data_IF_717459767898
#
_entry.id   IF_717459767898
#
_cell.length_a   1.000
_cell.length_b   1.000
_cell.length_c   1.000
_cell.angle_alpha   90.00
_cell.angle_beta   90.00
_cell.angle_gamma   90.00
#
_symmetry.space_group_name_H-M   'P 1'
#
loop_
_entity.id
_entity.type
_entity.pdbx_description
1 polymer ?
#
# COMPACT_ATOMS: atom_id res chain seq x y z
N UNK A 1 -0.51 9.94 14.45
CA UNK A 1 1.13 8.44 14.72
C UNK A 1 2.01 8.75 14.56
N UNK A 2 3.29 8.38 15.69
CA UNK A 2 5.15 8.81 15.11
C UNK A 2 5.23 8.06 13.61
N UNK A 3 5.79 8.52 12.87
CA UNK A 3 6.15 8.20 11.45
C UNK A 3 7.84 6.93 12.62
N UNK A 4 7.61 5.60 11.96
CA UNK A 4 8.98 5.06 12.32
C UNK A 4 9.96 5.71 12.22
N UNK A 5 10.78 5.62 13.17
CA UNK A 5 12.44 6.20 12.83
C UNK A 5 13.18 5.54 12.04
N UNK A 6 14.45 5.88 11.61
CA UNK A 6 15.41 5.13 10.61
C UNK A 6 15.73 3.86 11.21
N UNK A 7 16.06 4.05 12.80
CA UNK A 7 16.42 2.17 13.26
C UNK A 7 14.93 1.30 13.79
N UNK A 8 14.07 1.82 14.19
CA UNK A 8 12.81 1.00 13.64
C UNK A 8 12.49 0.30 12.54
N UNK A 9 12.72 1.53 11.85
CA UNK A 9 12.62 0.75 9.79
C UNK A 9 13.55 -0.07 10.21
N UNK A 10 14.58 0.32 10.31
CA UNK A 10 15.84 -1.03 9.77
C UNK A 10 15.82 -2.56 10.35
N UNK A 11 15.32 -1.83 11.92
CA UNK A 11 14.93 -3.58 12.76
C UNK A 11 13.67 -4.28 11.81
N UNK A 12 12.79 -3.02 11.40
CA UNK A 12 11.40 -4.14 11.24
C UNK A 12 12.17 -5.03 9.94
N UNK A 13 12.92 -4.33 9.21
CA UNK A 13 12.93 -5.30 7.61
C UNK A 13 13.90 -6.14 7.81
N UNK A 14 14.93 -6.14 8.49
CA UNK A 14 15.85 -7.20 8.93
C UNK A 14 15.42 -7.93 9.66
N UNK A 15 14.35 -8.04 10.56
CA UNK A 15 13.71 -8.72 11.46
C UNK A 15 12.71 -9.78 10.38
N UNK A 16 12.36 -9.15 9.37
CA UNK A 16 11.13 -9.34 8.67
C UNK A 16 12.04 -10.56 7.48
N UNK A 17 13.37 -10.09 7.42
CA UNK A 17 14.22 -10.86 6.17
C UNK A 17 14.52 -12.23 7.07
N UNK A 18 15.24 -12.01 8.39
CA UNK A 18 15.48 -12.99 9.14
C UNK A 18 14.88 -14.22 9.14
N UNK A 19 13.57 -13.65 10.00
CA UNK A 19 12.32 -14.92 10.40
C UNK A 19 11.96 -15.75 9.02
N UNK A 20 12.05 -14.76 7.90
CA UNK A 20 10.77 -15.20 6.97
C UNK A 20 11.18 -16.47 6.20
N UNK A 21 10.13 -17.71 6.23
CA UNK A 21 10.42 -18.40 5.67
C UNK A 21 8.90 -18.77 4.35
N UNK A 22 9.68 -18.53 2.93
CA UNK A 22 8.55 -18.51 2.07
C UNK A 22 8.75 -18.41 0.85
N UNK A 23 8.18 -17.47 0.25
CA UNK A 23 8.46 -17.27 -1.39
C UNK A 23 9.50 -15.84 -1.17
N UNK A 24 10.28 -15.61 -1.54
CA UNK A 24 11.07 -14.46 -1.19
C UNK A 24 10.66 -13.21 -2.03
N UNK A 25 10.35 -13.82 -3.53
CA UNK A 25 9.29 -12.91 -4.22
C UNK A 25 8.44 -11.96 -3.45
N UNK A 26 7.93 -12.67 -2.53
CA UNK A 26 6.60 -12.00 -1.42
C UNK A 26 7.12 -11.14 -0.59
N UNK A 27 8.43 -11.13 -0.22
CA UNK A 27 8.88 -10.96 1.06
C UNK A 27 9.46 -8.93 0.46
N UNK A 28 9.92 -9.45 -0.87
CA UNK A 28 10.53 -8.38 -1.64
C UNK A 28 9.51 -7.49 -1.81
N UNK A 29 8.36 -8.08 -2.44
CA UNK A 29 6.99 -7.21 -2.66
C UNK A 29 6.39 -6.41 -1.34
N UNK A 30 6.40 -7.49 -0.34
CA UNK A 30 6.13 -6.96 1.08
C UNK A 30 6.92 -5.61 1.57
N UNK A 31 8.48 -5.49 0.94
CA UNK A 31 8.88 -4.25 1.61
C UNK A 31 9.17 -3.64 1.20
N UNK A 32 9.23 -3.81 -0.43
CA UNK A 32 8.95 -2.59 -1.66
C UNK A 32 7.71 -1.97 -1.38
N UNK A 33 6.34 -2.84 -1.06
CA UNK A 33 5.15 -2.20 -0.74
C UNK A 33 5.35 -0.94 0.42
N UNK A 34 5.73 -2.00 1.51
CA UNK A 34 5.36 -0.79 2.62
C UNK A 34 6.95 0.18 2.61
N UNK A 35 7.83 0.22 2.20
CA UNK A 35 8.64 1.39 1.55
C UNK A 35 7.98 2.44 0.68
N UNK A 36 7.41 1.98 0.08
CA UNK A 36 6.59 3.04 -0.79
C UNK A 36 5.52 3.83 0.07
N UNK A 37 4.84 2.57 0.72
CA UNK A 37 3.88 3.36 1.33
C UNK A 37 4.35 4.56 2.43
N UNK A 38 5.70 4.65 2.68
CA UNK A 38 5.80 5.40 3.62
C UNK A 38 5.85 7.29 2.99
N UNK A 39 5.79 7.13 1.28
CA UNK A 39 5.69 8.32 0.98
C UNK A 39 4.50 8.91 0.47
N UNK A 40 3.29 7.49 0.32
CA UNK A 40 2.10 7.51 -0.28
C UNK A 40 1.39 7.43 0.41
N UNK A 41 1.08 7.02 1.58
CA UNK A 41 0.25 6.07 2.41
C UNK A 41 -0.62 5.01 2.60
N UNK A 42 -1.07 4.77 3.22
CA UNK A 42 -1.80 3.20 2.75
C UNK A 42 -2.95 3.36 1.77
N UNK A 43 -3.59 4.55 1.86
CA UNK A 43 -4.65 4.25 0.70
C UNK A 43 -4.56 4.17 -0.47
N UNK A 44 -3.44 5.27 -1.41
CA UNK A 44 -3.15 4.58 -2.24
C UNK A 44 -2.56 3.28 -2.46
N UNK A 45 -1.44 2.80 -1.37
CA UNK A 45 -1.21 1.31 -1.56
C UNK A 45 -2.96 0.65 -2.00
N UNK A 46 -3.97 0.54 -1.17
CA UNK A 46 -4.87 -0.23 -1.27
C UNK A 46 -5.73 -0.06 -2.64
N UNK A 47 -5.04 0.52 -3.73
CA UNK A 47 -5.33 1.35 -4.97
C UNK A 47 -4.73 0.93 -5.87
N UNK A 48 -3.42 0.33 -5.56
CA UNK A 48 -2.42 -0.19 -6.55
C UNK A 48 -2.63 -1.75 -6.38
N UNK A 49 -2.42 -2.11 -4.80
CA UNK A 49 -2.29 -3.46 -4.21
C UNK A 49 -3.57 -4.46 -4.30
N UNK A 50 -3.60 -5.14 -4.48
CA UNK A 50 -5.45 -6.14 -4.24
C UNK A 50 -5.06 -6.42 -2.72
N UNK A 51 -6.75 -6.34 -2.22
CA UNK A 51 -6.67 -6.49 -0.66
C UNK A 51 -6.21 -7.83 -0.34
N UNK A 52 -5.93 -8.72 -1.16
CA UNK A 52 -5.60 -10.04 -1.16
C UNK A 52 -3.65 -10.24 -1.04
N UNK A 53 -2.99 -8.98 -1.36
CA UNK A 53 -1.75 -8.57 -1.80
C UNK A 53 -1.09 -7.98 -0.20
N UNK A 54 -2.67 -7.12 -0.19
CA UNK A 54 -1.89 -6.32 1.45
C UNK A 54 -2.16 -6.87 2.06
N UNK A 55 -2.86 -7.82 2.75
CA UNK A 55 -3.42 -8.59 3.79
C UNK A 55 -1.90 -9.46 4.16
N UNK A 56 -1.52 -10.48 2.82
CA UNK A 56 -0.50 -11.01 2.59
C UNK A 56 0.75 -9.76 3.17
N UNK A 57 1.35 -9.17 2.64
CA UNK A 57 1.95 -8.12 2.91
C UNK A 57 2.56 -7.78 4.39
N UNK A 58 1.12 -7.10 4.88
CA UNK A 58 1.18 -7.01 6.22
C UNK A 58 1.40 -8.04 7.31
N UNK A 59 0.90 -9.78 6.86
CA UNK A 59 1.70 -10.50 7.50
C UNK A 59 2.86 -10.74 7.62
N UNK A 60 3.65 -10.93 6.17
CA UNK A 60 5.02 -10.93 6.24
C UNK A 60 5.85 -9.69 7.35
N UNK A 61 5.50 -8.73 7.18
CA UNK A 61 6.20 -7.74 7.98
C UNK A 61 5.51 -7.47 9.20
N UNK A 62 4.49 -8.12 9.51
CA UNK A 62 3.76 -8.50 11.49
C UNK A 62 2.94 -6.87 11.66
N UNK A 63 2.89 -6.22 11.19
CA UNK A 63 2.45 -4.92 11.27
C UNK A 63 0.83 -5.00 10.19
N UNK A 64 0.35 -3.37 10.68
CA UNK A 64 -0.85 -2.60 10.00
C UNK A 64 -0.67 -2.18 9.10
N UNK A 65 -0.80 -1.76 7.85
CA UNK A 65 -0.43 -0.31 7.31
C UNK A 65 -1.21 0.65 7.67
N UNK A 66 -2.42 0.77 7.88
CA UNK A 66 -3.39 1.54 8.63
C UNK A 66 -3.01 2.00 9.92
N UNK A 67 -2.01 1.55 10.65
CA UNK A 67 -1.48 2.00 11.67
C UNK A 67 -0.41 2.77 11.91
N UNK A 68 0.43 2.17 11.15
CA UNK A 68 2.31 2.67 10.44
C UNK A 68 2.01 3.69 9.26
N UNK A 69 1.18 3.67 8.36
CA UNK A 69 1.20 4.33 7.34
C UNK A 69 0.44 5.94 7.86
N UNK A 70 0.76 6.84 7.01
CA UNK A 70 0.13 7.86 6.69
C UNK A 70 -1.52 7.54 5.83
N UNK A 71 -2.55 8.04 5.90
CA UNK A 71 -3.44 8.28 4.89
C UNK A 71 -3.26 8.35 3.37
N UNK A 72 -2.70 9.27 3.83
CA UNK A 72 -2.22 10.25 2.46
C UNK A 72 -0.81 10.83 2.73
N UNK A 73 0.42 10.34 1.97
CA UNK A 73 1.61 10.81 2.20
C UNK A 73 1.91 11.57 1.37
N UNK A 74 2.89 12.57 1.82
CA UNK A 74 3.47 13.61 0.72
C UNK A 74 2.95 13.61 -1.03
N UNK A 75 3.68 12.12 -1.17
CA UNK A 75 3.63 12.03 -2.30
C UNK A 75 2.35 11.53 -3.56
N UNK A 76 1.71 11.15 -2.63
CA UNK A 76 0.23 10.61 -2.74
C UNK A 76 -0.53 11.22 -4.21
N UNK A 77 -0.20 12.77 -3.74
CA UNK A 77 -0.66 13.70 -4.54
C UNK A 77 -0.30 13.25 -6.48
N UNK A 78 0.78 12.67 -6.51
CA UNK A 78 1.54 12.06 -7.17
C UNK A 78 0.69 11.12 -8.63
N UNK A 79 0.27 10.26 -7.51
CA UNK A 79 -0.51 8.74 -8.14
C UNK A 79 -1.53 9.27 -8.79
N UNK A 80 -2.14 9.30 -10.29
CA UNK A 80 -3.24 9.23 -11.11
C UNK A 80 -4.62 8.49 -10.12
N UNK A 81 -4.35 7.12 -10.17
CA UNK A 81 -5.03 6.18 -9.07
C UNK A 81 -5.66 7.57 -7.83
N UNK A 82 -4.44 7.78 -7.05
CA UNK A 82 -5.57 8.69 -5.89
C UNK A 82 -5.84 9.85 -6.33
N UNK A 83 -5.82 10.57 -7.65
CA UNK A 83 -6.24 11.76 -7.99
C UNK A 83 -7.79 11.26 -8.33
N UNK A 84 -7.86 10.21 -9.07
CA UNK A 84 -8.93 9.37 -9.21
C UNK A 84 -10.08 9.21 -8.03
N UNK A 85 -9.34 8.49 -6.80
CA UNK A 85 -9.94 8.10 -5.91
C UNK A 85 -10.66 9.16 -5.03
N UNK A 86 -10.12 10.28 -5.05
CA UNK A 86 -10.83 11.52 -4.09
C UNK A 86 -11.71 12.30 -5.29
N UNK A 87 -12.67 11.67 -6.54
CA UNK A 87 -13.58 11.87 -7.45
C UNK A 87 -14.70 10.98 -7.04
N UNK A 88 -14.30 9.89 -6.17
CA UNK A 88 -15.29 8.73 -5.93
C UNK A 88 -15.91 8.59 -4.75
N UNK A 89 -17.30 8.96 -4.47
CA UNK A 89 -18.14 9.10 -3.21
C UNK A 89 -17.78 7.74 -2.30
N UNK A 90 -17.17 6.77 -3.05
CA UNK A 90 -17.18 5.30 -2.10
C UNK A 90 -15.79 4.73 -2.11
N UNK A 91 -14.66 5.32 -0.93
CA UNK A 91 -13.06 4.59 -0.96
C UNK A 91 -13.00 3.09 -1.56
N UNK A 92 -13.79 2.47 -0.41
CA UNK A 92 -13.59 1.03 -0.41
C UNK A 92 -14.67 0.09 -1.41
N UNK A 93 -15.26 0.64 -2.17
CA UNK A 93 -16.14 0.08 -3.13
C UNK A 93 -14.62 0.32 -4.15
N UNK A 94 -14.25 1.37 -4.49
CA UNK A 94 -13.56 1.55 -5.62
C UNK A 94 -11.80 0.55 -5.30
N UNK A 95 -11.86 0.66 -3.84
CA UNK A 95 -10.38 -0.48 -3.63
C UNK A 95 -10.67 -2.01 -3.83
N UNK A 96 -12.22 -2.68 -3.67
CA UNK A 96 -12.72 -3.63 -4.11
C UNK A 96 -12.90 -3.68 -5.87
N UNK A 97 -13.14 -2.41 -6.78
CA UNK A 97 -12.96 -2.73 -7.97
C UNK A 97 -14.98 -2.89 -8.36
N UNK A 98 -15.64 -2.28 -7.39
CA UNK A 98 -16.98 -2.38 -7.35
C UNK A 98 -17.53 -0.78 -7.94
N UNK A 99 -16.55 -0.20 -8.57
CA UNK A 99 -17.51 0.78 -8.49
C UNK A 99 -18.12 1.46 -10.01
N UNK A 100 -19.35 1.23 -10.38
CA UNK A 100 -19.92 1.59 -11.85
C UNK A 100 -19.59 2.71 -12.61
N UNK A 101 -19.57 3.60 -11.48
CA UNK A 101 -19.04 5.17 -12.75
C UNK A 101 -17.58 5.14 -13.09
N UNK A 102 -16.85 4.28 -13.20
CA UNK A 102 -15.23 4.24 -13.40
C UNK A 102 -15.38 3.78 -14.69
N UNK A 103 -15.16 4.00 -15.71
CA UNK A 103 -15.27 3.34 -16.92
C UNK A 103 -13.60 2.43 -16.71
N UNK A 104 -13.25 1.51 -17.07
CA UNK A 104 -11.87 0.53 -17.41
C UNK A 104 -11.11 1.33 -18.32
N UNK A 105 -11.73 2.25 -18.97
CA UNK A 105 -10.47 3.21 -19.86
C UNK A 105 -9.58 3.86 -18.95
N UNK A 106 -10.47 4.39 -17.93
CA UNK A 106 -9.68 5.46 -17.11
C UNK A 106 -8.56 4.67 -16.24
N UNK A 107 -8.52 3.69 -16.23
CA UNK A 107 -7.73 2.38 -15.41
C UNK A 107 -6.34 2.11 -16.76
N UNK A 108 -6.83 2.05 -17.88
CA UNK A 108 -5.77 2.32 -18.96
C UNK A 108 -4.56 3.44 -18.69
N UNK A 109 -5.10 4.42 -18.24
CA UNK A 109 -4.04 5.04 -18.21
C UNK A 109 -2.83 5.34 -16.68
N UNK A 110 -2.77 4.13 -16.39
CA UNK A 110 -2.10 3.58 -15.02
C UNK A 110 -1.15 2.67 -15.74
N UNK A 111 -1.18 1.78 -16.85
CA UNK A 111 -0.11 1.10 -17.21
C UNK A 111 1.71 1.92 -18.14
#
# INVERSE_FOLDING_TARGET
MPELTAAELVELIDNAITDFRGNTEELENAIGAFMFGRHVGWRPLFLIHSPKSIKKYEAILGIDFREVLLDEGPKAKRLVAWILAKKVSNFWKLVKGEVPDVKTSDWKMIK
#
